data_IF_407296273785
#
_entry.id   IF_407296273785
#
_cell.length_a   1.000
_cell.length_b   1.000
_cell.length_c   1.000
_cell.angle_alpha   90.00
_cell.angle_beta   90.00
_cell.angle_gamma   90.00
#
_symmetry.space_group_name_H-M   'P 1'
#
loop_
_entity.id
_entity.type
_entity.pdbx_description
1 polymer ?
#
# COMPACT_ATOMS: atom_id res chain seq x y z
N UNK A 1 -15.45 19.13 15.75
CA UNK A 1 -14.54 19.67 13.99
C UNK A 1 -13.98 18.65 13.68
N UNK A 2 -13.06 18.35 13.75
CA UNK A 2 -11.91 16.69 13.48
C UNK A 2 -12.82 15.63 13.10
N UNK A 3 -14.28 15.52 13.14
CA UNK A 3 -14.80 13.92 12.68
C UNK A 3 -15.52 14.60 11.17
N UNK A 4 -15.86 16.05 11.57
CA UNK A 4 -16.14 16.33 9.90
C UNK A 4 -15.23 16.61 8.67
N UNK A 5 -13.92 17.04 9.82
CA UNK A 5 -12.82 16.77 8.43
C UNK A 5 -12.56 15.11 8.02
N UNK A 6 -12.71 14.09 9.24
CA UNK A 6 -12.32 12.59 9.12
C UNK A 6 -13.32 12.60 7.51
N UNK A 7 -14.36 12.95 8.33
CA UNK A 7 -15.88 12.67 7.39
C UNK A 7 -15.39 12.84 5.70
N UNK A 8 -15.15 14.16 5.47
CA UNK A 8 -14.80 14.40 3.99
C UNK A 8 -13.26 13.61 3.70
N UNK A 9 -12.45 13.50 4.50
CA UNK A 9 -11.21 12.80 4.05
C UNK A 9 -10.97 11.66 3.34
N UNK A 10 -11.51 10.80 4.24
CA UNK A 10 -12.43 9.51 4.16
C UNK A 10 -12.42 9.31 2.58
N UNK A 11 -13.78 10.22 2.64
CA UNK A 11 -14.47 9.60 0.91
C UNK A 11 -13.61 9.98 -0.08
N UNK A 12 -12.53 10.97 -0.04
CA UNK A 12 -11.51 11.46 -0.94
C UNK A 12 -10.24 10.58 -0.86
N UNK A 13 -10.15 9.94 0.13
CA UNK A 13 -8.60 8.87 0.24
C UNK A 13 -9.40 7.36 -0.47
N UNK A 14 -10.59 7.25 -0.36
CA UNK A 14 -10.74 6.15 -0.62
C UNK A 14 -10.96 5.84 -2.36
N UNK A 15 -11.08 7.54 -3.38
CA UNK A 15 -11.20 7.51 -4.67
C UNK A 15 -10.14 7.24 -5.37
N UNK A 16 -8.98 7.35 -4.64
CA UNK A 16 -7.42 6.67 -5.18
C UNK A 16 -7.65 5.08 -5.70
N UNK A 17 -7.78 4.75 -4.47
CA UNK A 17 -7.69 2.95 -4.62
C UNK A 17 -8.91 2.50 -5.82
N UNK A 18 -10.10 2.96 -5.33
CA UNK A 18 -11.43 3.05 -6.39
C UNK A 18 -10.65 3.35 -7.89
N UNK A 19 -10.31 4.40 -8.14
CA UNK A 19 -9.79 4.62 -9.92
C UNK A 19 -8.64 3.77 -9.81
N UNK A 20 -7.66 3.07 -9.15
CA UNK A 20 -6.81 2.48 -9.90
C UNK A 20 -7.27 1.16 -10.22
N UNK A 21 -8.15 -0.16 -9.08
CA UNK A 21 -8.31 -1.16 -8.81
C UNK A 21 -9.49 -1.05 -9.90
N UNK A 22 -10.64 -0.27 -10.04
CA UNK A 22 -12.04 -0.37 -10.70
C UNK A 22 -11.50 -0.70 -12.22
N UNK A 23 -10.64 -0.02 -12.67
CA UNK A 23 -10.70 -0.34 -14.96
C UNK A 23 -9.90 -1.68 -14.64
N UNK A 24 -9.42 -2.21 -14.02
CA UNK A 24 -8.93 -3.49 -13.77
C UNK A 24 -10.32 -4.42 -14.24
N UNK A 25 -11.06 -4.30 -12.95
CA UNK A 25 -11.90 -5.38 -12.57
C UNK A 25 -12.90 -4.78 -14.06
N UNK A 26 -13.32 -3.65 -14.56
CA UNK A 26 -14.21 -3.60 -14.88
C UNK A 26 -14.34 -4.36 -17.12
N UNK A 27 -12.96 -4.10 -17.10
CA UNK A 27 -12.12 -4.87 -18.36
C UNK A 27 -12.47 -6.34 -18.61
N UNK A 28 -12.92 -6.99 -16.73
CA UNK A 28 -13.86 -8.74 -17.25
C UNK A 28 -14.68 -8.98 -17.28
N UNK A 29 -15.79 -7.21 -16.79
CA UNK A 29 -17.04 -7.37 -16.63
C UNK A 29 -17.98 -7.21 -18.13
N UNK A 30 -18.12 -7.98 -18.79
CA UNK A 30 -19.16 -7.77 -20.17
C UNK A 30 -20.48 -7.02 -20.40
N UNK A 31 -21.13 -7.54 -18.63
CA UNK A 31 -22.63 -6.23 -19.29
C UNK A 31 -22.54 -4.97 -18.38
N UNK A 32 -23.23 -3.97 -18.77
CA UNK A 32 -23.77 -2.95 -17.82
C UNK A 32 -24.24 -3.11 -16.28
N UNK A 33 -25.17 -3.62 -16.24
CA UNK A 33 -25.90 -3.89 -14.87
C UNK A 33 -24.58 -4.39 -14.05
N UNK A 34 -23.51 -5.38 -14.61
CA UNK A 34 -22.52 -6.17 -13.74
C UNK A 34 -21.80 -5.20 -13.35
N UNK A 35 -21.17 -4.22 -14.16
CA UNK A 35 -20.29 -3.32 -14.32
C UNK A 35 -20.75 -2.08 -12.68
N UNK A 36 -22.34 -1.74 -12.76
CA UNK A 36 -22.71 -0.94 -11.89
C UNK A 36 -22.51 -1.39 -10.34
N UNK A 37 -22.85 -3.05 -10.38
CA UNK A 37 -22.99 -3.61 -9.25
C UNK A 37 -21.55 -4.07 -8.51
N UNK A 38 -20.44 -3.75 -9.84
CA UNK A 38 -19.51 -4.62 -9.17
C UNK A 38 -18.55 -2.96 -8.21
N UNK A 39 -19.20 -1.75 -9.18
CA UNK A 39 -18.74 -0.75 -8.60
C UNK A 39 -18.92 -0.30 -7.02
N UNK A 40 -20.46 -0.34 -7.05
CA UNK A 40 -20.70 -0.76 -5.63
C UNK A 40 -20.44 -1.68 -4.82
N UNK A 41 -20.05 -3.05 -5.35
CA UNK A 41 -19.37 -3.94 -4.36
C UNK A 41 -18.37 -3.67 -4.18
N UNK A 42 -17.56 -3.10 -4.86
CA UNK A 42 -15.51 -2.92 -4.79
C UNK A 42 -15.73 -1.60 -3.75
N UNK A 43 -16.78 -0.63 -3.62
CA UNK A 43 -16.62 0.56 -2.38
C UNK A 43 -17.06 -0.20 -1.43
N UNK A 44 -17.91 -1.14 -1.13
CA UNK A 44 -18.54 -1.73 -0.08
C UNK A 44 -17.23 -2.45 0.56
N UNK A 45 -16.65 -3.17 -0.08
CA UNK A 45 -15.56 -4.10 -0.05
C UNK A 45 -14.25 -3.64 0.87
N UNK A 46 -13.89 -2.15 0.03
CA UNK A 46 -12.99 -1.28 0.70
C UNK A 46 -12.84 -0.88 2.12
N UNK A 47 -14.19 -0.30 1.88
CA UNK A 47 -14.67 0.66 3.79
C UNK A 47 -14.84 -1.09 4.72
N UNK A 48 -15.80 -1.90 4.22
CA UNK A 48 -15.16 -3.24 5.08
C UNK A 48 -14.05 -3.54 5.41
N UNK A 49 -13.37 -3.49 4.96
CA UNK A 49 -11.94 -3.92 4.66
C UNK A 49 -10.62 -2.82 5.88
N UNK A 50 -11.42 -1.59 5.68
CA UNK A 50 -10.63 -0.44 7.00
C UNK A 50 -11.38 -0.45 8.01
N UNK A 51 -12.88 -0.98 8.44
CA UNK A 51 -13.59 -1.37 9.57
C UNK A 51 -12.94 -2.42 9.77
N UNK A 52 -12.46 -3.54 9.61
CA UNK A 52 -11.93 -4.80 10.08
C UNK A 52 -10.78 -4.70 10.32
N UNK A 53 -10.05 -3.84 9.48
CA UNK A 53 -8.78 -3.58 10.04
C UNK A 53 -8.43 -2.90 11.29
N UNK A 54 -9.45 -1.51 11.81
CA UNK A 54 -10.04 -1.40 13.29
C UNK A 54 -10.52 -1.63 14.21
N UNK A 55 -11.24 -3.09 13.80
CA UNK A 55 -11.35 -4.23 14.70
C UNK A 55 -10.45 -4.50 15.78
N UNK A 56 -9.60 -5.29 14.69
CA UNK A 56 -8.26 -6.06 14.63
C UNK A 56 -7.13 -5.13 15.57
N UNK A 57 -6.84 -3.97 15.24
CA UNK A 57 -6.01 -3.45 15.47
C UNK A 57 -6.73 -1.95 16.42
N UNK A 58 -6.90 -2.14 17.83
CA UNK A 58 -7.73 -1.01 18.37
C UNK A 58 -7.02 0.39 18.83
N UNK A 59 -5.53 0.45 18.55
CA UNK A 59 -4.12 1.13 18.69
C UNK A 59 -4.13 1.89 17.22
N UNK A 60 -4.31 3.39 17.27
CA UNK A 60 -4.10 3.71 16.07
C UNK A 60 -2.44 3.98 15.79
N UNK A 61 -1.86 4.11 16.75
CA UNK A 61 -0.33 4.73 16.54
C UNK A 61 0.04 3.82 16.19
N UNK A 62 -0.16 2.28 16.39
CA UNK A 62 0.61 1.17 15.96
C UNK A 62 0.25 0.94 14.93
N UNK A 63 -0.88 1.24 14.36
CA UNK A 63 -1.76 1.16 13.07
C UNK A 63 -1.17 2.17 12.11
N UNK A 64 -0.86 3.00 12.35
CA UNK A 64 -0.31 4.48 11.19
C UNK A 64 1.42 3.98 11.68
N UNK A 65 2.06 3.25 12.53
CA UNK A 65 3.42 2.57 12.36
C UNK A 65 3.74 1.40 11.71
N UNK A 66 2.98 0.51 11.40
CA UNK A 66 3.05 -0.60 10.54
C UNK A 66 2.74 -0.12 9.10
N UNK A 67 1.89 0.39 9.18
CA UNK A 67 1.22 0.90 7.63
C UNK A 67 2.10 1.61 7.15
N UNK A 68 2.47 2.96 7.89
CA UNK A 68 3.73 3.64 7.60
C UNK A 68 5.34 3.03 7.06
N UNK A 69 5.33 1.81 7.92
CA UNK A 69 6.47 1.67 7.57
C UNK A 69 6.58 0.54 6.69
N UNK A 70 5.69 -0.33 6.52
CA UNK A 70 5.51 -0.75 5.12
C UNK A 70 4.98 -0.29 4.02
N UNK A 71 4.40 0.67 4.22
CA UNK A 71 4.32 1.61 2.99
C UNK A 71 5.06 2.39 2.17
N UNK A 72 6.34 3.45 3.06
CA UNK A 72 7.61 4.02 2.92
C UNK A 72 8.63 3.23 2.56
N UNK A 73 8.61 2.22 3.39
CA UNK A 73 9.69 0.95 2.78
C UNK A 73 9.18 0.82 1.38
N UNK A 74 8.38 0.15 1.16
CA UNK A 74 7.29 -0.49 -0.04
C UNK A 74 7.68 1.05 -1.32
N UNK A 75 7.25 2.03 -1.06
CA UNK A 75 7.04 3.32 -2.50
C UNK A 75 8.58 3.57 -2.24
N UNK A 76 9.15 4.25 -1.10
CA UNK A 76 10.39 5.45 -0.87
C UNK A 76 11.55 4.15 -1.38
N UNK A 77 11.77 2.86 -1.02
CA UNK A 77 12.94 2.30 -0.99
C UNK A 77 12.88 1.46 -2.07
N UNK A 78 11.83 0.58 -2.11
CA UNK A 78 11.38 -0.57 -3.17
C UNK A 78 11.37 -0.23 -4.50
N UNK A 79 10.78 0.95 -4.94
CA UNK A 79 10.00 1.10 -6.00
C UNK A 79 10.69 2.05 -7.11
N UNK A 80 11.24 2.64 -6.82
CA UNK A 80 12.39 2.96 -7.60
C UNK A 80 13.42 2.47 -7.64
N UNK A 81 14.52 1.79 -7.10
CA UNK A 81 15.20 0.74 -7.69
C UNK A 81 14.97 -0.14 -8.23
N UNK A 82 13.30 -0.59 -8.29
CA UNK A 82 12.87 -1.46 -9.23
C UNK A 82 12.37 -1.27 -10.44
N UNK A 83 12.36 0.32 -10.53
CA UNK A 83 11.92 0.52 -11.94
C UNK A 83 12.91 0.85 -12.33
N UNK A 84 14.42 1.63 -11.84
CA UNK A 84 15.21 1.39 -12.49
C UNK A 84 16.08 0.25 -12.79
N UNK A 85 16.13 -1.10 -12.25
CA UNK A 85 16.81 -2.29 -13.19
C UNK A 85 15.68 -2.42 -14.02
N UNK A 86 14.50 -2.59 -13.72
CA UNK A 86 13.51 -2.81 -15.29
C UNK A 86 13.62 -1.81 -16.30
N UNK A 87 14.16 -0.51 -16.26
CA UNK A 87 14.21 0.01 -17.29
C UNK A 87 15.54 -0.21 -17.98
N UNK A 88 16.64 -0.04 -17.11
CA UNK A 88 18.20 -0.34 -17.77
C UNK A 88 17.84 -1.67 -19.10
N UNK A 89 16.90 -2.63 -18.32
CA UNK A 89 17.04 -3.78 -18.96
C UNK A 89 16.86 -4.07 -20.12
N UNK A 90 16.57 -2.85 -20.78
CA UNK A 90 16.09 -2.48 -22.28
C UNK A 90 17.69 -2.38 -23.08
N UNK A 91 17.61 -3.05 -24.05
CA UNK A 91 18.61 -3.23 -24.98
C UNK A 91 19.99 -2.44 -25.02
N UNK A 92 19.83 -1.33 -24.77
CA UNK A 92 20.52 -0.25 -25.30
C UNK A 92 21.41 0.53 -24.16
N UNK A 93 21.38 0.01 -22.67
CA UNK A 93 22.38 0.79 -22.11
C UNK A 93 22.31 -0.03 -21.38
N UNK A 94 23.83 -0.07 -20.41
CA UNK A 94 25.15 -1.02 -19.70
C UNK A 94 24.80 0.07 -18.61
N UNK A 95 24.17 -0.83 -17.53
CA UNK A 95 23.99 -0.49 -16.09
C UNK A 95 25.76 -0.72 -15.63
N UNK A 96 26.56 0.32 -14.72
CA UNK A 96 27.34 0.06 -14.40
C UNK A 96 26.81 -0.70 -12.91
N UNK A 97 27.74 -2.12 -12.47
CA UNK A 97 27.81 -2.68 -11.45
C UNK A 97 27.76 -2.12 -10.19
N UNK A 98 28.21 -0.85 -9.99
CA UNK A 98 28.30 -0.01 -9.12
C UNK A 98 26.34 0.39 -9.04
N UNK A 99 25.72 1.03 -9.79
CA UNK A 99 24.35 1.10 -9.62
C UNK A 99 23.23 -0.03 -8.75
N UNK A 100 23.58 -1.23 -9.60
CA UNK A 100 23.26 -2.08 -9.22
C UNK A 100 23.00 -2.31 -7.75
N UNK A 101 24.37 -2.25 -7.28
CA UNK A 101 24.71 -2.86 -5.78
C UNK A 101 24.17 -1.85 -4.84
N UNK A 102 24.22 -0.64 -5.65
CA UNK A 102 23.70 0.67 -4.19
C UNK A 102 22.23 0.47 -4.08
N UNK A 103 21.29 0.17 -5.59
CA UNK A 103 19.94 -0.37 -5.81
C UNK A 103 19.52 -1.23 -4.66
N UNK A 104 20.44 -2.40 -4.93
CA UNK A 104 19.97 -3.56 -4.11
C UNK A 104 20.17 -3.44 -2.57
N UNK A 105 21.15 -2.48 -2.38
CA UNK A 105 21.66 -1.85 -0.47
C UNK A 105 20.08 -1.23 -0.33
N UNK A 106 19.65 -0.34 -0.90
CA UNK A 106 18.60 0.43 -0.92
C UNK A 106 17.03 -0.47 0.04
N UNK A 107 17.53 -1.68 -1.28
CA UNK A 107 16.33 -2.43 -1.45
C UNK A 107 16.53 -3.31 0.35
N UNK A 108 17.64 -3.73 0.07
CA UNK A 108 17.70 -4.68 1.74
C UNK A 108 17.28 -3.72 3.27
N UNK A 109 17.63 -2.08 2.86
CA UNK A 109 17.23 -0.94 3.61
C UNK A 109 16.29 -0.99 4.53
N UNK A 110 15.39 -1.31 3.01
CA UNK A 110 13.61 -1.31 2.73
C UNK A 110 13.33 -2.48 3.91
N UNK A 111 13.68 -3.65 3.73
CA UNK A 111 13.02 -4.53 3.75
C UNK A 111 13.35 -5.04 5.33
N UNK A 112 14.65 -4.36 5.76
CA UNK A 112 15.01 -4.53 6.95
C UNK A 112 13.69 -3.36 8.33
N UNK A 113 13.53 -2.49 7.29
CA UNK A 113 12.63 -1.07 7.92
C UNK A 113 11.20 -1.73 7.99
N UNK A 114 11.21 -2.72 7.14
CA UNK A 114 9.29 -3.32 7.17
C UNK A 114 10.01 -4.67 8.31
N UNK A 115 10.80 -5.29 8.61
CA UNK A 115 11.03 -6.21 9.46
C UNK A 115 10.53 -5.73 11.10
N UNK A 116 11.73 -4.76 11.16
CA UNK A 116 11.83 -3.80 12.55
C UNK A 116 10.12 -3.43 12.76
N UNK A 117 10.18 -2.84 11.83
CA UNK A 117 7.96 -2.19 12.10
C UNK A 117 7.05 -3.40 12.50
N UNK A 118 7.08 -3.89 11.76
CA UNK A 118 6.29 -5.53 11.71
C UNK A 118 7.09 -6.16 13.23
N UNK A 119 8.09 -6.05 14.40
CA UNK A 119 8.39 -6.94 15.16
C UNK A 119 7.78 -5.91 16.10
N UNK A 120 8.31 -4.10 16.02
CA UNK A 120 7.83 -3.94 17.16
C UNK A 120 5.89 -3.94 17.17
N UNK A 121 5.60 -3.75 15.99
CA UNK A 121 3.90 -3.61 15.94
C UNK A 121 3.60 -5.25 16.97
N UNK A 122 4.24 -5.99 16.48
CA UNK A 122 3.68 -7.25 17.18
C UNK A 122 4.31 -7.89 18.49
N UNK A 123 5.10 -7.10 19.27
CA UNK A 123 6.10 -6.93 20.44
C UNK A 123 4.94 -5.81 21.41
N UNK A 124 4.37 -4.91 20.73
CA UNK A 124 3.86 -4.09 21.43
C UNK A 124 2.03 -4.70 21.44
N UNK A 125 1.42 -5.39 20.56
CA UNK A 125 0.33 -5.84 20.64
C UNK A 125 0.40 -7.02 21.64
N UNK A 126 1.39 -8.06 21.84
CA UNK A 126 1.56 -8.92 22.48
C UNK A 126 1.27 -8.56 24.32
N UNK A 127 2.34 -7.55 24.18
CA UNK A 127 2.38 -7.02 25.78
C UNK A 127 0.91 -5.88 26.25
N UNK A 128 0.03 -5.83 25.56
CA UNK A 128 -0.58 -5.28 25.79
C UNK A 128 -2.35 -6.38 25.97
N UNK A 129 -1.92 -7.84 25.66
CA UNK A 129 -3.00 -8.83 25.90
C UNK A 129 -2.32 -9.51 27.11
#
# INVERSE_FOLDING_TARGET
MFSISLFISFALQLYVPIRIIWPKIQHHLVSKKKKEFGEYALRIILVMFTAIVAIVVPELDLLISLVGALASSSLALVFPPLIEILTYKAPNERLSSLSVIKDISIMVFGVFGCVVGTWVSIDEIRKKL
#
